data_IF_828946990941
#
_entry.id   IF_828946990941
#
_cell.length_a   1.000
_cell.length_b   1.000
_cell.length_c   1.000
_cell.angle_alpha   90.00
_cell.angle_beta   90.00
_cell.angle_gamma   90.00
#
_symmetry.space_group_name_H-M   'P 1'
#
loop_
_entity.id
_entity.type
_entity.pdbx_description
1 polymer ?
#
# COMPACT_ATOMS: atom_id res chain seq x y z
N UNK A 1 10.03 4.02 -22.90
CA UNK A 1 10.00 2.91 -22.29
C UNK A 1 9.33 3.25 -20.77
N UNK A 2 8.13 3.15 -20.35
CA UNK A 2 7.54 3.63 -18.81
C UNK A 2 8.05 2.63 -17.75
N UNK A 3 9.01 3.49 -16.83
CA UNK A 3 9.54 3.25 -15.90
C UNK A 3 8.76 2.74 -14.76
N UNK A 4 8.41 1.35 -14.34
CA UNK A 4 7.39 1.07 -13.19
C UNK A 4 7.77 1.80 -11.49
N UNK A 5 6.16 1.99 -11.21
CA UNK A 5 6.86 2.89 -9.20
C UNK A 5 6.75 1.45 -8.78
N UNK A 6 7.65 2.15 -7.57
CA UNK A 6 7.95 1.38 -6.14
C UNK A 6 6.94 1.80 -5.35
N UNK A 7 6.17 0.77 -4.82
CA UNK A 7 5.27 0.86 -3.38
C UNK A 7 5.96 -0.25 -2.66
N UNK A 8 5.90 0.43 -1.29
CA UNK A 8 7.14 -0.14 -0.41
C UNK A 8 5.82 -0.04 0.92
N UNK A 9 4.92 -0.95 1.60
CA UNK A 9 4.79 -0.99 3.30
C UNK A 9 5.42 -1.39 3.82
N UNK A 10 5.48 -0.69 4.72
CA UNK A 10 6.12 -0.70 6.37
C UNK A 10 5.53 -0.26 7.48
N UNK A 11 5.84 -0.80 8.41
CA UNK A 11 5.62 -0.88 9.92
C UNK A 11 6.75 0.06 10.40
N UNK A 12 6.06 1.51 10.87
CA UNK A 12 6.96 2.10 11.60
C UNK A 12 6.59 2.23 13.27
N UNK A 13 7.43 2.24 13.98
CA UNK A 13 7.41 1.94 15.81
C UNK A 13 7.09 3.82 16.20
N UNK A 14 6.23 3.51 17.97
CA UNK A 14 5.98 4.57 18.36
C UNK A 14 6.78 5.19 18.39
N UNK A 15 6.43 6.93 18.36
CA UNK A 15 7.50 8.01 19.02
C UNK A 15 6.31 9.25 18.78
N UNK A 16 5.99 9.83 20.70
CA UNK A 16 4.84 10.84 20.47
C UNK A 16 5.83 11.99 20.45
N UNK A 17 5.32 13.06 19.68
CA UNK A 17 5.20 13.86 19.38
C UNK A 17 5.26 15.50 17.70
N UNK A 18 4.25 15.85 18.02
CA UNK A 18 4.34 17.30 16.95
C UNK A 18 4.44 16.59 15.52
N UNK A 19 3.96 17.00 14.68
CA UNK A 19 3.57 16.88 13.10
C UNK A 19 4.69 16.70 12.34
N UNK A 20 6.02 17.28 12.55
CA UNK A 20 6.93 17.35 11.95
C UNK A 20 7.74 16.06 12.59
N UNK A 21 7.54 15.53 13.33
CA UNK A 21 8.44 13.95 13.83
C UNK A 21 7.58 13.21 12.81
N UNK A 22 6.77 13.02 12.53
CA UNK A 22 5.77 11.89 11.92
C UNK A 22 6.11 12.07 10.53
N UNK A 23 7.28 12.67 10.10
CA UNK A 23 7.53 12.84 8.46
C UNK A 23 9.17 12.19 7.88
N UNK A 24 9.73 12.35 9.38
CA UNK A 24 11.31 11.94 9.40
C UNK A 24 11.09 10.34 9.11
N UNK A 25 10.29 9.42 9.63
CA UNK A 25 10.26 7.89 9.12
C UNK A 25 10.10 7.90 8.03
N UNK A 26 8.40 8.31 7.54
CA UNK A 26 8.58 8.68 5.94
C UNK A 26 9.44 9.13 5.02
N UNK A 27 10.21 10.02 5.38
CA UNK A 27 11.46 10.54 4.83
C UNK A 27 12.61 9.42 4.54
N UNK A 28 12.96 8.73 5.50
CA UNK A 28 14.07 7.63 5.66
C UNK A 28 13.55 6.74 4.71
N UNK A 29 12.34 5.86 4.89
CA UNK A 29 12.14 5.22 3.87
C UNK A 29 11.60 5.54 2.40
N UNK A 30 11.63 6.72 2.12
CA UNK A 30 11.62 7.04 0.47
C UNK A 30 13.13 7.07 0.33
N UNK A 31 14.05 7.80 1.16
CA UNK A 31 15.39 7.74 0.97
C UNK A 31 15.59 6.62 -0.23
N UNK A 32 15.55 5.40 1.38
CA UNK A 32 15.83 4.28 0.93
C UNK A 32 15.47 3.41 -0.38
N UNK A 33 14.27 4.47 -0.69
CA UNK A 33 13.39 3.67 -1.74
C UNK A 33 13.69 4.28 -2.53
N UNK A 34 14.50 5.51 -3.06
CA UNK A 34 14.58 6.45 -4.06
C UNK A 34 16.39 5.77 -4.69
N UNK A 35 16.89 5.18 -3.58
CA UNK A 35 18.29 4.13 -4.06
C UNK A 35 18.05 3.17 -4.78
N UNK A 36 16.75 2.48 -4.04
CA UNK A 36 16.55 1.12 -4.68
C UNK A 36 16.28 1.21 -5.95
N UNK A 37 15.09 2.67 -6.61
CA UNK A 37 14.50 2.63 -7.70
C UNK A 37 15.56 3.20 -8.72
N UNK A 38 16.52 3.83 -8.51
CA UNK A 38 18.25 4.37 -9.13
C UNK A 38 18.57 3.03 -9.57
N UNK A 39 19.40 1.91 -8.80
CA UNK A 39 19.46 0.63 -8.99
C UNK A 39 19.05 -0.22 -9.73
N UNK A 40 18.15 -0.40 -8.85
CA UNK A 40 16.77 -1.09 -10.72
C UNK A 40 16.12 -0.43 -11.89
N UNK A 41 16.26 0.68 -12.27
CA UNK A 41 16.32 1.49 -12.80
C UNK A 41 14.90 1.90 -13.19
N UNK A 42 13.84 1.73 -11.42
CA UNK A 42 12.27 2.45 -11.67
C UNK A 42 12.28 3.63 -11.84
N UNK A 43 11.11 4.40 -11.85
CA UNK A 43 10.49 5.67 -11.71
C UNK A 43 11.45 5.99 -10.49
N UNK A 44 11.81 7.41 -10.92
CA UNK A 44 12.84 8.12 -9.59
C UNK A 44 12.15 9.84 -9.30
N UNK A 45 10.75 9.74 -9.99
CA UNK A 45 10.03 11.14 -9.62
C UNK A 45 8.82 10.66 -8.36
N UNK A 46 8.48 9.80 -8.38
CA UNK A 46 7.85 9.09 -6.70
C UNK A 46 7.57 7.92 -6.63
N UNK A 47 7.40 7.64 -5.59
CA UNK A 47 7.25 6.58 -4.41
C UNK A 47 6.14 6.13 -4.20
N UNK A 48 5.39 5.57 -3.53
CA UNK A 48 4.29 4.85 -3.08
C UNK A 48 4.56 4.65 -1.79
N UNK A 49 4.25 4.87 -0.43
CA UNK A 49 4.66 4.52 0.68
C UNK A 49 3.23 4.32 1.47
N UNK A 50 3.13 3.22 2.02
CA UNK A 50 2.06 2.08 2.85
C UNK A 50 2.50 1.97 4.44
N UNK A 51 1.94 2.85 5.65
CA UNK A 51 1.95 2.52 6.79
C UNK A 51 1.11 1.97 7.44
N UNK A 52 1.52 0.99 8.04
CA UNK A 52 0.20 -0.05 8.26
C UNK A 52 0.03 0.37 10.01
N UNK A 53 1.29 1.17 10.43
CA UNK A 53 1.63 1.10 12.19
C UNK A 53 -0.03 2.40 12.46
N UNK A 54 -0.30 3.29 11.03
CA UNK A 54 -1.23 3.87 11.00
C UNK A 54 -2.39 3.35 10.94
N UNK A 55 -3.61 3.59 11.97
CA UNK A 55 -5.26 2.64 11.67
C UNK A 55 -6.02 3.05 10.65
N UNK A 56 -6.68 2.17 9.50
CA UNK A 56 -7.08 2.62 8.07
C UNK A 56 -8.35 2.97 7.91
N UNK A 57 -8.65 4.25 9.45
CA UNK A 57 -9.62 5.04 9.36
C UNK A 57 -8.87 6.38 9.02
N UNK A 58 -6.95 6.15 8.77
CA UNK A 58 -6.41 7.37 8.50
C UNK A 58 -5.70 7.51 7.94
N UNK A 59 -5.19 8.24 7.30
CA UNK A 59 -4.50 8.71 6.01
C UNK A 59 -3.39 7.88 6.06
N UNK A 60 -2.84 6.72 5.58
CA UNK A 60 -1.80 6.20 5.50
C UNK A 60 -1.06 5.71 4.45
N UNK A 61 -1.53 5.81 3.28
CA UNK A 61 -1.06 5.88 1.66
C UNK A 61 -0.57 6.84 1.19
N UNK A 62 0.76 7.62 1.31
CA UNK A 62 1.27 8.24 0.76
C UNK A 62 2.07 8.72 -0.55
N UNK A 63 2.28 9.65 -1.55
CA UNK A 63 2.97 9.42 -2.78
C UNK A 63 3.93 11.10 -2.40
N UNK A 64 4.91 9.87 -2.37
CA UNK A 64 6.34 11.18 -2.36
C UNK A 64 6.83 11.33 -3.37
N UNK A 65 7.36 12.93 -3.46
CA UNK A 65 7.79 13.52 -4.58
C UNK A 65 8.82 13.50 -4.03
N UNK A 66 9.92 12.12 -4.66
CA UNK A 66 11.36 12.61 -4.73
C UNK A 66 12.26 13.87 -5.02
N UNK A 67 11.67 14.84 -5.90
CA UNK A 67 12.49 16.29 -6.22
C UNK A 67 11.99 16.96 -5.04
N UNK A 68 11.12 17.18 -4.81
CA UNK A 68 10.29 18.11 -3.68
C UNK A 68 10.82 17.73 -2.21
N UNK A 69 11.54 16.45 -2.18
CA UNK A 69 11.37 15.49 -1.51
C UNK A 69 10.42 15.52 0.10
N UNK A 70 8.86 15.59 -0.53
CA UNK A 70 8.06 15.59 0.35
C UNK A 70 6.89 15.19 0.23
N UNK A 71 5.50 14.64 0.87
CA UNK A 71 4.80 14.52 0.40
C UNK A 71 3.88 15.00 -0.42
N UNK A 72 3.49 14.64 -1.73
CA UNK A 72 2.62 15.53 -2.37
C UNK A 72 0.93 14.50 -2.42
N UNK A 73 0.77 13.63 -1.70
CA UNK A 73 -1.21 13.72 -1.85
C UNK A 73 -0.51 12.24 -0.57
N UNK A 74 -1.95 12.09 0.15
CA UNK A 74 -2.26 11.30 0.93
C UNK A 74 -3.61 10.75 1.07
N UNK A 75 -3.97 10.07 1.60
CA UNK A 75 -4.99 8.94 1.29
C UNK A 75 -5.53 7.66 2.17
N UNK A 76 -6.56 7.58 2.42
CA UNK A 76 -7.03 6.51 3.00
C UNK A 76 -6.40 5.18 2.20
N UNK A 77 -6.37 4.07 3.18
CA UNK A 77 -5.61 2.32 2.26
C UNK A 77 -6.17 1.72 3.15
N UNK A 78 -7.09 0.60 2.70
CA UNK A 78 -7.82 -0.78 3.35
C UNK A 78 -5.95 -1.58 3.25
N UNK A 79 -6.47 -2.81 3.80
CA UNK A 79 -5.68 -3.72 4.34
C UNK A 79 -6.47 -4.84 3.70
N UNK A 80 -6.04 -6.10 4.26
CA UNK A 80 -6.37 -6.98 3.78
C UNK A 80 -7.20 -7.59 5.37
N UNK A 81 -7.98 -8.51 5.08
CA UNK A 81 -9.38 -8.82 6.62
C UNK A 81 -9.21 -10.40 6.80
N UNK A 82 -7.86 -11.06 6.46
CA UNK A 82 -7.95 -12.51 7.01
C UNK A 82 -7.00 -11.98 8.29
N UNK A 83 -6.98 -14.13 8.70
CA UNK A 83 -6.64 -13.87 10.27
C UNK A 83 -6.96 -12.70 11.15
N UNK A 84 -8.31 -13.04 11.10
CA UNK A 84 -8.61 -11.55 12.22
C UNK A 84 -7.88 -10.19 12.65
N UNK A 85 -7.47 -9.93 11.25
CA UNK A 85 -6.85 -8.52 10.73
C UNK A 85 -8.00 -7.51 11.60
N UNK A 86 -7.92 -6.47 12.19
CA UNK A 86 -8.68 -5.52 12.54
C UNK A 86 -8.17 -4.12 11.80
N UNK A 87 -9.11 -3.18 11.83
CA UNK A 87 -8.43 -1.85 11.35
C UNK A 87 -7.51 -1.06 11.98
N UNK A 88 -7.36 -1.71 13.44
CA UNK A 88 -5.90 -0.60 14.45
C UNK A 88 -4.55 -2.02 14.05
N UNK A 89 -5.12 -3.32 13.77
CA UNK A 89 -4.16 -4.49 13.78
C UNK A 89 -4.23 -5.19 12.83
N UNK A 90 -3.61 -4.86 11.70
CA UNK A 90 -3.80 -5.63 10.30
C UNK A 90 -2.64 -7.12 10.76
N UNK A 91 -2.75 -8.11 10.25
CA UNK A 91 -2.52 -9.21 9.73
C UNK A 91 -1.40 -9.76 8.72
N UNK A 92 -0.67 -10.10 8.68
CA UNK A 92 0.04 -10.09 7.61
C UNK A 92 0.54 -11.52 7.26
N UNK A 93 0.87 -11.74 5.69
CA UNK A 93 0.67 -12.89 5.21
C UNK A 93 0.63 -13.23 3.45
N UNK A 94 2.06 -14.13 3.66
CA UNK A 94 2.21 -14.42 1.93
C UNK A 94 1.54 -15.48 1.20
N UNK A 95 0.55 -16.10 1.92
CA UNK A 95 0.04 -17.41 1.74
C UNK A 95 -0.94 -17.09 0.76
N UNK A 96 -1.32 -18.01 -0.10
CA UNK A 96 -2.24 -17.87 -1.22
C UNK A 96 -3.76 -18.33 -0.61
N UNK A 97 -4.52 -17.55 -0.67
CA UNK A 97 -6.01 -17.27 0.23
C UNK A 97 -5.81 -17.36 1.44
N UNK A 98 -4.67 -16.54 2.30
CA UNK A 98 -5.03 -15.97 3.73
C UNK A 98 -6.03 -14.76 3.54
N UNK A 99 -6.15 -13.78 2.65
CA UNK A 99 -7.24 -12.51 2.80
C UNK A 99 -5.86 -11.67 2.88
N UNK A 100 -4.53 -11.83 3.88
CA UNK A 100 -4.40 -11.02 4.58
C UNK A 100 -3.40 -9.99 3.23
N UNK A 101 -2.90 -8.68 4.01
CA UNK A 101 -1.86 -8.24 3.29
C UNK A 101 -0.49 -8.62 3.53
N UNK A 102 0.05 -8.61 2.64
CA UNK A 102 1.76 -8.77 2.51
C UNK A 102 3.10 -7.59 2.93
N UNK A 103 3.71 -7.76 4.03
CA UNK A 103 4.64 -6.51 3.76
C UNK A 103 6.00 -6.67 3.21
N UNK A 104 6.36 -5.79 2.64
CA UNK A 104 7.55 -5.16 1.39
C UNK A 104 7.84 -4.00 0.31
N UNK A 105 8.52 -4.48 -0.28
CA UNK A 105 8.60 -3.37 -1.76
C UNK A 105 7.97 -4.36 -2.90
N UNK A 106 7.17 -3.57 -3.59
CA UNK A 106 6.53 -3.72 -4.49
C UNK A 106 6.71 -3.25 -6.04
N UNK A 107 6.95 -3.88 -6.92
CA UNK A 107 6.85 -3.18 -8.45
C UNK A 107 5.63 -2.94 -8.67
N UNK A 108 5.09 -1.90 -8.94
CA UNK A 108 4.04 -1.92 -9.92
C UNK A 108 3.86 -2.05 -11.26
N UNK A 109 2.65 -2.92 -11.59
CA UNK A 109 2.79 -3.32 -12.44
C UNK A 109 2.47 -2.78 -13.75
N UNK A 110 1.36 -3.22 -14.79
CA UNK A 110 0.94 -2.74 -16.11
C UNK A 110 -0.71 -2.61 -15.69
N UNK A 111 -1.05 -1.40 -15.76
CA UNK A 111 -2.16 -0.78 -16.12
C UNK A 111 -3.54 -1.70 -16.76
N UNK A 112 -4.53 -2.10 -16.05
CA UNK A 112 -5.63 -2.71 -16.15
C UNK A 112 -6.93 -2.53 -16.21
N UNK A 113 -8.27 -2.90 -16.38
CA UNK A 113 -9.43 -2.92 -16.45
C UNK A 113 -9.44 -3.29 -14.48
N UNK A 114 -10.33 -2.57 -13.96
CA UNK A 114 -11.19 -2.96 -12.77
C UNK A 114 -12.50 -2.63 -12.79
N UNK A 115 -13.19 -3.34 -11.87
CA UNK A 115 -15.18 -3.61 -11.51
C UNK A 115 -14.80 -2.45 -10.56
N UNK A 116 -13.74 -1.86 -9.86
CA UNK A 116 -13.62 -1.11 -8.87
C UNK A 116 -12.89 0.29 -9.34
N UNK A 117 -13.83 1.46 -8.32
CA UNK A 117 -13.76 2.87 -8.29
C UNK A 117 -13.53 3.44 -10.18
N UNK A 118 -12.46 3.80 -10.06
CA UNK A 118 -12.07 4.49 -11.56
C UNK A 118 -11.85 3.60 -12.61
N UNK A 119 -12.67 1.91 -12.46
CA UNK A 119 -12.07 1.26 -13.42
C UNK A 119 -10.77 0.85 -13.47
N UNK A 120 -9.92 1.05 -12.73
CA UNK A 120 -8.39 0.89 -13.27
C UNK A 120 -7.73 0.56 -12.37
N UNK A 121 -6.88 -0.69 -12.54
CA UNK A 121 -5.97 -1.52 -11.27
C UNK A 121 -4.38 -1.22 -12.11
N UNK A 122 -3.69 -1.82 -11.18
CA UNK A 122 -2.14 -2.36 -11.07
C UNK A 122 -1.67 -3.39 -10.39
N UNK A 123 -2.14 -4.31 -11.19
CA UNK A 123 -1.24 -5.13 -10.68
C UNK A 123 0.56 -5.03 -9.91
N UNK A 124 0.43 -5.52 -8.41
CA UNK A 124 1.69 -5.19 -7.86
C UNK A 124 2.81 -7.42 -7.80
N UNK A 125 3.80 -6.72 -8.36
CA UNK A 125 4.62 -7.50 -8.38
C UNK A 125 5.61 -7.69 -6.95
N UNK A 126 5.69 -8.42 -5.80
CA UNK A 126 6.53 -8.41 -4.26
C UNK A 126 7.98 -8.44 -4.98
N UNK A 127 8.50 -8.05 -4.52
CA UNK A 127 10.08 -8.12 -4.48
C UNK A 127 10.90 -8.48 -3.60
N UNK A 128 10.18 -9.30 -2.43
CA UNK A 128 10.79 -9.66 -1.30
C UNK A 128 10.21 -11.05 -1.03
N UNK A 129 10.67 -11.57 0.08
CA UNK A 129 10.35 -12.95 0.23
C UNK A 129 9.05 -13.36 1.01
N UNK A 130 8.76 -12.10 1.77
CA UNK A 130 7.33 -11.65 1.89
C UNK A 130 6.32 -11.31 1.39
N UNK A 131 6.45 -11.29 0.23
CA UNK A 131 5.99 -10.26 -0.56
C UNK A 131 5.61 -11.23 -2.27
N UNK A 132 6.76 -12.45 -1.91
CA UNK A 132 7.04 -12.99 -3.38
C UNK A 132 5.13 -13.35 -4.07
N UNK A 133 4.65 -13.89 -3.13
CA UNK A 133 3.32 -14.42 -4.06
C UNK A 133 2.33 -13.42 -4.67
N UNK A 134 2.63 -12.21 -4.34
CA UNK A 134 1.95 -10.96 -4.30
C UNK A 134 0.82 -10.79 -5.77
N UNK A 135 1.44 -11.62 -6.61
CA UNK A 135 1.33 -11.28 -8.06
C UNK A 135 0.07 -12.40 -8.70
N UNK A 136 0.33 -13.97 -8.04
CA UNK A 136 0.02 -14.79 -8.23
C UNK A 136 -1.48 -14.76 -7.19
N UNK A 137 -1.47 -13.89 -5.74
CA UNK A 137 -2.47 -13.93 -5.11
C UNK A 137 -3.11 -12.40 -5.18
N UNK A 138 -3.28 -12.27 -6.75
CA UNK A 138 -3.88 -10.86 -6.85
C UNK A 138 -3.67 -9.19 -6.25
N UNK A 139 -2.70 -9.82 -5.72
CA UNK A 139 -2.61 -7.68 -4.72
C UNK A 139 -2.32 -7.07 -6.04
N UNK A 140 -3.38 -6.20 -5.87
CA UNK A 140 -3.31 -4.48 -7.03
C UNK A 140 -3.54 -3.86 -5.86
N UNK A 141 -3.11 -2.17 -6.65
CA UNK A 141 -3.74 -1.18 -6.08
C UNK A 141 -5.11 -0.52 -7.25
N UNK A 142 -5.71 -0.11 -6.55
CA UNK A 142 -6.96 0.75 -6.98
C UNK A 142 -7.56 1.28 -6.16
N UNK A 143 -8.68 2.01 -6.65
CA UNK A 143 -9.62 2.95 -5.98
C UNK A 143 -10.53 2.22 -5.44
N UNK A 144 -11.51 2.39 -4.59
CA UNK A 144 -12.41 2.18 -4.05
C UNK A 144 -13.46 2.95 -3.89
N UNK A 145 -14.98 2.75 -4.38
CA UNK A 145 -15.98 4.15 -4.01
C UNK A 145 -16.11 4.23 -2.56
N UNK A 146 -16.60 3.00 -2.31
CA UNK A 146 -16.86 3.20 -0.77
C UNK A 146 -15.78 3.85 0.38
N UNK A 147 -14.11 3.99 0.14
CA UNK A 147 -13.52 4.65 0.94
C UNK A 147 -13.47 5.94 0.68
N UNK A 148 -13.80 6.71 1.74
CA UNK A 148 -14.28 7.84 1.57
C UNK A 148 -12.89 8.67 1.72
N UNK A 149 -13.01 10.53 1.35
CA UNK A 149 -11.92 10.77 1.18
C UNK A 149 -11.37 11.45 2.46
N UNK A 150 -12.39 11.54 3.56
CA UNK A 150 -11.98 12.40 4.78
C UNK A 150 -11.37 11.25 5.41
N UNK A 151 -10.59 11.68 6.75
CA UNK A 151 -10.51 10.67 7.95
C UNK A 151 -11.76 10.00 8.83
N UNK A 152 -12.10 9.23 9.39
CA UNK A 152 -12.88 7.93 9.69
C UNK A 152 -12.27 7.68 11.32
N UNK A 153 -12.78 8.29 12.40
CA UNK A 153 -12.62 7.36 13.32
C UNK A 153 -14.03 7.43 13.99
N UNK A 154 -13.99 6.68 15.06
CA UNK A 154 -13.22 5.00 15.07
C UNK A 154 -13.60 4.26 13.68
N UNK A 155 -11.98 4.00 13.49
CA UNK A 155 -12.26 3.30 11.89
C UNK A 155 -12.99 1.98 11.64
N UNK A 156 -13.75 2.12 10.26
CA UNK A 156 -14.05 0.83 9.85
C UNK A 156 -14.08 1.04 8.33
N UNK A 157 -12.44 0.77 8.10
CA UNK A 157 -12.71 0.69 6.13
C UNK A 157 -12.60 -1.08 6.12
N UNK A 158 -13.82 -1.32 6.26
CA UNK A 158 -13.30 -3.14 5.62
C UNK A 158 -12.81 -3.17 4.72
N UNK A 159 -11.91 -3.60 4.39
CA UNK A 159 -11.23 -4.19 2.97
C UNK A 159 -12.55 -4.62 2.04
N UNK A 160 -11.72 -4.52 0.91
CA UNK A 160 -12.23 -4.56 -0.51
C UNK A 160 -11.89 -6.25 -0.88
N UNK A 161 -12.43 -6.96 -0.68
CA UNK A 161 -11.96 -8.35 -1.13
C UNK A 161 -11.66 -8.65 -2.55
N UNK A 162 -10.43 -8.78 -3.09
CA UNK A 162 -9.98 -9.91 -4.18
C UNK A 162 -10.83 -10.03 -4.99
N UNK A 163 -10.98 -10.07 -6.18
CA UNK A 163 -12.10 -10.15 -6.92
C UNK A 163 -11.62 -11.76 -7.00
N UNK A 164 -10.24 -12.59 -6.82
CA UNK A 164 -10.48 -13.78 -7.03
C UNK A 164 -11.36 -14.35 -5.61
N UNK A 165 -10.99 -13.88 -4.80
CA UNK A 165 -11.60 -13.96 -3.16
C UNK A 165 -13.57 -14.07 -3.41
N UNK A 166 -13.62 -13.82 -4.03
CA UNK A 166 -15.42 -13.62 -4.40
C UNK A 166 -15.93 -14.30 -5.47
N UNK A 167 -14.96 -15.01 -6.35
CA UNK A 167 -14.91 -16.40 -6.87
C UNK A 167 -15.27 -17.78 -5.93
N UNK A 168 -14.95 -17.69 -5.20
CA UNK A 168 -15.25 -18.55 -4.00
C UNK A 168 -16.26 -18.89 -2.80
N UNK A 169 -16.61 -17.80 -2.95
CA UNK A 169 -18.48 -17.46 -1.76
C UNK A 169 -19.11 -17.98 -2.97
N UNK A 170 -19.38 -18.58 -4.07
CA UNK A 170 -20.39 -18.90 -4.70
C UNK A 170 -20.41 -20.67 -4.66
#
# INVERSE_FOLDING_TARGET
MKKSALILFTLVGLGIGIVAKAEQPLREKALAAKTYCVEKGFNTNYCFLIDFSIPSGKKRFFVWDFKGDSIKYSSLCAHGYGKESTPKKPVYSNVEGSYCSSLGKYKVGIRSYSKWGINVHYKLHGLESTNSNAFKRYIVLHSYTPVPTLEIYPCLLYTSPSPRDMRRSR
#
